data_IF_994941325146
#
_entry.id   IF_994941325146
#
_cell.length_a   1.000
_cell.length_b   1.000
_cell.length_c   1.000
_cell.angle_alpha   90.00
_cell.angle_beta   90.00
_cell.angle_gamma   90.00
#
_symmetry.space_group_name_H-M   'P 1'
#
loop_
_entity.id
_entity.type
_entity.pdbx_description
1 polymer ?
#
# COMPACT_ATOMS: atom_id res chain seq x y z
N UNK A 1 -27.37 13.82 -38.13
CA UNK A 1 -28.28 13.36 -38.41
C UNK A 1 -27.85 12.33 -38.67
N UNK A 2 -29.06 11.07 -38.26
CA UNK A 2 -29.63 9.91 -38.19
C UNK A 2 -29.12 8.39 -38.28
N UNK A 3 -29.34 7.82 -37.77
CA UNK A 3 -30.48 6.84 -36.92
C UNK A 3 -29.85 5.45 -37.55
N UNK A 4 -30.29 4.68 -36.41
CA UNK A 4 -31.09 4.21 -36.26
C UNK A 4 -31.32 3.02 -37.51
N UNK A 5 -30.82 1.92 -37.82
CA UNK A 5 -32.56 0.75 -37.89
C UNK A 5 -32.09 -0.30 -37.62
N UNK A 6 -33.38 -0.94 -37.39
CA UNK A 6 -34.16 -2.12 -36.51
C UNK A 6 -34.81 -3.25 -37.46
N UNK A 7 -34.26 -4.13 -37.33
CA UNK A 7 -35.09 -5.12 -38.16
C UNK A 7 -35.75 -6.55 -36.99
N UNK A 8 -36.55 -6.76 -36.85
CA UNK A 8 -38.09 -6.82 -37.27
C UNK A 8 -37.76 -8.16 -37.94
N UNK A 9 -38.45 -9.33 -38.23
CA UNK A 9 -39.73 -9.48 -37.57
C UNK A 9 -39.43 -11.67 -37.80
N UNK A 10 -40.33 -11.83 -37.12
CA UNK A 10 -41.30 -13.10 -37.46
C UNK A 10 -40.60 -14.45 -37.27
N UNK A 11 -41.69 -15.20 -36.89
CA UNK A 11 -42.02 -16.46 -36.11
C UNK A 11 -42.45 -17.28 -37.61
N UNK A 12 -42.23 -18.54 -37.54
CA UNK A 12 -44.09 -19.44 -37.46
C UNK A 12 -43.83 -20.96 -36.38
N UNK A 13 -44.20 -21.17 -35.52
CA UNK A 13 -45.57 -22.14 -35.87
C UNK A 13 -44.83 -23.56 -35.77
N UNK A 14 -45.29 -24.65 -35.05
CA UNK A 14 -46.37 -25.52 -35.19
C UNK A 14 -47.05 -26.39 -34.16
N UNK A 15 -48.43 -26.91 -33.59
CA UNK A 15 -48.84 -27.26 -33.01
C UNK A 15 -48.58 -28.74 -32.59
N UNK A 16 -49.06 -29.36 -31.57
CA UNK A 16 -49.65 -30.85 -31.50
C UNK A 16 -50.44 -30.36 -30.06
N UNK A 17 -51.67 -30.75 -29.93
CA UNK A 17 -52.23 -31.11 -28.25
C UNK A 17 -52.68 -32.31 -28.02
N UNK A 18 -52.59 -32.60 -26.95
CA UNK A 18 -53.33 -34.16 -26.69
C UNK A 18 -54.40 -33.62 -25.12
N UNK A 19 -55.83 -33.82 -25.59
CA UNK A 19 -56.43 -33.80 -24.13
C UNK A 19 -57.24 -34.81 -24.28
N UNK A 20 -58.06 -34.76 -22.82
CA UNK A 20 -58.61 -35.66 -22.22
C UNK A 20 -57.76 -36.67 -21.43
N UNK A 21 -58.84 -37.35 -19.62
CA UNK A 21 -59.72 -36.44 -19.35
C UNK A 21 -59.87 -37.14 -18.09
N UNK A 22 -60.60 -36.03 -17.12
CA UNK A 22 -61.37 -37.38 -15.46
C UNK A 22 -61.00 -38.06 -14.73
N UNK A 23 -60.81 -38.09 -13.43
CA UNK A 23 -62.12 -38.34 -12.51
C UNK A 23 -61.47 -37.97 -10.98
N UNK A 24 -62.30 -37.17 -10.78
CA UNK A 24 -62.82 -36.94 -9.02
C UNK A 24 -63.12 -37.62 -8.07
N UNK A 25 -62.45 -38.70 -7.77
CA UNK A 25 -63.12 -39.44 -6.61
C UNK A 25 -62.94 -39.38 -5.27
N UNK A 26 -63.82 -39.12 -4.50
CA UNK A 26 -63.80 -38.69 -3.40
C UNK A 26 -63.96 -39.98 -2.72
N UNK A 27 -62.91 -40.54 -2.02
CA UNK A 27 -63.18 -42.24 -1.38
C UNK A 27 -62.54 -41.55 0.06
N UNK A 28 -63.12 -41.99 1.34
CA UNK A 28 -63.43 -41.94 2.86
C UNK A 28 -62.22 -42.93 3.23
N UNK A 29 -60.67 -42.23 3.63
CA UNK A 29 -60.05 -43.29 3.70
C UNK A 29 -59.61 -42.59 5.55
N UNK A 30 -60.06 -43.10 6.43
CA UNK A 30 -59.82 -43.13 7.79
C UNK A 30 -58.50 -42.51 8.12
N UNK A 31 -58.34 -41.68 9.00
CA UNK A 31 -56.75 -41.16 9.65
C UNK A 31 -56.67 -42.62 10.66
N UNK A 32 -55.25 -43.33 9.63
CA UNK A 32 -54.24 -44.06 10.91
C UNK A 32 -53.30 -43.12 11.22
N UNK A 33 -53.61 -42.90 12.71
CA UNK A 33 -52.33 -42.86 13.33
C UNK A 33 -51.11 -44.07 12.89
N UNK A 34 -50.32 -43.71 12.35
CA UNK A 34 -49.11 -44.13 12.64
C UNK A 34 -48.56 -43.07 13.12
N UNK A 35 -48.48 -44.08 14.47
CA UNK A 35 -47.36 -44.12 15.53
C UNK A 35 -45.99 -43.35 14.76
N UNK A 36 -45.15 -42.38 14.94
CA UNK A 36 -44.01 -41.91 14.60
C UNK A 36 -43.11 -43.12 15.30
N UNK A 37 -42.73 -43.58 14.37
CA UNK A 37 -41.17 -44.28 14.53
C UNK A 37 -40.62 -43.44 14.39
N UNK A 38 -39.53 -43.30 15.28
CA UNK A 38 -37.97 -42.19 15.18
C UNK A 38 -37.32 -43.26 14.06
N UNK A 39 -37.33 -42.24 13.27
CA UNK A 39 -35.99 -42.41 12.03
C UNK A 39 -35.12 -42.98 12.64
N UNK A 40 -33.98 -44.16 13.38
CA UNK A 40 -33.49 -44.55 13.60
C UNK A 40 -32.23 -44.14 12.38
N UNK A 41 -31.23 -43.91 13.22
CA UNK A 41 -30.03 -42.46 12.88
C UNK A 41 -29.20 -43.77 12.50
N UNK A 42 -29.47 -44.31 10.79
CA UNK A 42 -28.45 -44.76 10.06
C UNK A 42 -27.50 -43.67 10.22
N UNK A 43 -26.27 -44.04 11.06
CA UNK A 43 -25.19 -43.13 11.20
C UNK A 43 -24.75 -43.03 9.84
N UNK A 44 -24.92 -42.29 8.35
CA UNK A 44 -24.09 -42.24 7.59
C UNK A 44 -22.80 -41.84 7.71
N UNK A 45 -21.57 -42.42 7.30
CA UNK A 45 -20.36 -42.27 7.15
C UNK A 45 -20.12 -40.18 7.12
N UNK A 46 -19.78 -39.35 7.78
CA UNK A 46 -19.33 -38.26 8.19
C UNK A 46 -19.42 -37.58 6.49
N UNK A 47 -19.93 -37.18 5.65
CA UNK A 47 -19.49 -36.62 4.41
C UNK A 47 -18.31 -35.71 4.23
N UNK A 48 -17.10 -36.25 3.76
CA UNK A 48 -16.36 -35.25 3.38
C UNK A 48 -16.97 -33.68 2.85
N UNK A 49 -15.88 -33.09 3.29
CA UNK A 49 -17.01 -31.72 3.02
C UNK A 49 -17.08 -31.45 1.49
N UNK A 50 -17.84 -31.72 0.59
CA UNK A 50 -18.31 -31.02 -0.62
C UNK A 50 -18.30 -29.59 -1.01
N UNK A 51 -17.65 -29.11 -2.12
CA UNK A 51 -17.98 -27.70 -2.30
C UNK A 51 -18.88 -27.34 -2.90
N UNK A 52 -19.49 -26.56 -2.22
CA UNK A 52 -21.26 -26.04 -2.18
C UNK A 52 -21.24 -25.65 -4.29
N UNK A 53 -22.15 -25.94 -4.89
CA UNK A 53 -22.45 -25.32 -6.12
C UNK A 53 -23.52 -24.31 -6.11
N UNK A 54 -24.18 -24.05 -5.40
CA UNK A 54 -25.52 -23.27 -5.35
C UNK A 54 -25.15 -22.41 -4.48
N UNK A 55 -25.73 -21.11 -4.37
CA UNK A 55 -26.21 -20.09 -2.83
C UNK A 55 -27.21 -20.94 -1.59
N UNK A 56 -28.11 -21.72 -2.30
CA UNK A 56 -29.42 -22.39 -1.36
C UNK A 56 -28.02 -23.31 -0.49
N UNK A 57 -27.15 -24.15 -1.47
CA UNK A 57 -26.62 -25.17 -0.61
C UNK A 57 -25.44 -24.46 0.77
N UNK A 58 -25.11 -23.28 0.20
CA UNK A 58 -24.11 -22.71 0.86
C UNK A 58 -24.89 -22.28 2.30
N UNK A 59 -26.25 -21.92 2.38
CA UNK A 59 -27.30 -20.93 3.14
C UNK A 59 -27.36 -22.35 3.85
N UNK A 60 -27.83 -23.67 3.37
CA UNK A 60 -27.85 -24.48 4.40
C UNK A 60 -26.82 -25.16 4.90
N UNK A 61 -25.63 -25.08 4.50
CA UNK A 61 -24.35 -25.49 4.81
C UNK A 61 -23.86 -24.49 5.99
N UNK A 62 -24.44 -23.72 6.21
CA UNK A 62 -24.15 -22.41 7.03
C UNK A 62 -25.37 -22.35 8.28
N UNK A 63 -26.27 -23.01 7.87
CA UNK A 63 -26.97 -23.06 8.87
C UNK A 63 -27.00 -24.57 9.91
N UNK A 64 -26.53 -25.37 9.35
CA UNK A 64 -26.04 -26.86 9.50
C UNK A 64 -24.86 -26.52 10.98
N UNK A 65 -23.86 -25.79 10.47
CA UNK A 65 -22.48 -25.51 11.25
C UNK A 65 -22.78 -24.41 12.51
N UNK A 66 -22.67 -25.33 13.74
CA UNK A 66 -22.92 -24.73 14.62
C UNK A 66 -21.37 -24.05 15.06
N UNK A 67 -19.88 -24.48 14.54
CA UNK A 67 -19.22 -24.08 15.16
C UNK A 67 -18.27 -23.07 14.21
N UNK A 68 -17.76 -21.97 14.37
CA UNK A 68 -17.05 -21.18 13.76
C UNK A 68 -15.87 -21.14 13.00
N UNK A 69 -15.58 -22.23 13.02
CA UNK A 69 -14.06 -23.20 12.05
C UNK A 69 -14.55 -23.80 11.23
N UNK A 70 -16.03 -24.46 10.85
CA UNK A 70 -16.89 -24.74 9.99
C UNK A 70 -17.17 -24.06 8.73
N UNK A 71 -17.38 -22.81 9.32
CA UNK A 71 -17.86 -21.54 8.96
C UNK A 71 -16.84 -20.91 8.25
N UNK A 72 -15.59 -20.95 8.29
CA UNK A 72 -14.65 -20.32 8.05
C UNK A 72 -13.97 -20.92 6.83
N UNK A 73 -14.34 -22.60 6.57
CA UNK A 73 -13.51 -23.43 5.89
C UNK A 73 -14.78 -23.29 4.98
N UNK A 74 -16.20 -23.28 5.07
CA UNK A 74 -17.33 -23.00 3.79
C UNK A 74 -16.63 -21.57 3.29
N UNK A 75 -16.47 -20.79 3.47
CA UNK A 75 -15.96 -19.25 3.27
C UNK A 75 -14.92 -19.27 2.55
N UNK A 76 -14.13 -19.68 2.77
CA UNK A 76 -12.52 -20.05 2.33
C UNK A 76 -12.78 -21.17 1.34
N UNK A 77 -13.62 -21.65 0.54
CA UNK A 77 -14.01 -22.84 -0.35
C UNK A 77 -15.03 -21.66 -1.13
N UNK A 78 -15.56 -21.00 -1.05
CA UNK A 78 -15.93 -20.09 -1.55
C UNK A 78 -15.33 -19.06 -2.43
N UNK A 79 -14.54 -18.50 -1.43
CA UNK A 79 -13.62 -17.59 -2.47
C UNK A 79 -12.31 -18.36 -3.05
N UNK A 80 -12.45 -19.74 -3.17
CA UNK A 80 -12.04 -20.00 -4.69
C UNK A 80 -10.20 -20.09 -4.68
N UNK A 81 -9.52 -20.11 -3.61
CA UNK A 81 -8.04 -20.14 -4.07
C UNK A 81 -8.07 -18.53 -4.58
N UNK A 82 -8.16 -17.36 -4.01
CA UNK A 82 -7.85 -16.28 -4.53
C UNK A 82 -6.04 -16.25 -4.51
N UNK A 83 -5.34 -16.74 -5.36
CA UNK A 83 -3.74 -16.17 -5.46
C UNK A 83 -3.76 -14.98 -4.96
N UNK A 84 -3.24 -14.63 -3.93
CA UNK A 84 -3.30 -12.72 -3.35
C UNK A 84 -2.79 -12.11 -4.04
N UNK A 85 -3.63 -11.37 -4.94
CA UNK A 85 -3.29 -10.26 -5.82
C UNK A 85 -2.06 -9.93 -5.18
N UNK A 86 -0.54 -10.21 -6.16
CA UNK A 86 0.65 -9.71 -6.42
C UNK A 86 0.41 -8.12 -5.81
N UNK A 87 0.50 -8.06 -4.22
CA UNK A 87 0.95 -6.71 -3.95
C UNK A 87 1.60 -5.76 -4.86
N UNK A 88 1.48 -5.32 -5.31
CA UNK A 88 2.61 -4.25 -6.36
C UNK A 88 4.28 -4.68 -5.49
N UNK A 89 5.00 -4.86 -5.76
CA UNK A 89 6.27 -4.89 -5.07
C UNK A 89 6.60 -3.88 -4.21
N UNK A 90 6.51 -4.44 -2.70
CA UNK A 90 6.87 -3.31 -1.55
C UNK A 90 8.10 -2.70 -2.20
N UNK A 91 7.79 -1.27 -2.24
CA UNK A 91 9.00 -0.40 -2.89
C UNK A 91 10.52 -0.58 -1.95
N UNK A 92 11.13 -1.58 -2.50
CA UNK A 92 12.33 -1.56 -1.96
C UNK A 92 13.10 -0.22 -1.57
N UNK A 93 13.08 -0.48 -0.28
CA UNK A 93 14.51 0.24 0.02
C UNK A 93 15.19 -0.19 -0.48
N UNK A 94 16.70 0.82 -0.68
CA UNK A 94 17.78 0.58 -1.83
C UNK A 94 18.24 -0.62 -1.58
N UNK A 95 18.58 -1.25 -2.98
CA UNK A 95 18.45 -2.31 -3.41
C UNK A 95 20.24 -2.79 -1.94
N UNK A 96 19.70 -4.17 -1.42
CA UNK A 96 21.18 -5.06 -1.32
C UNK A 96 21.51 -5.30 0.54
N UNK A 97 21.13 -4.33 1.26
CA UNK A 97 21.70 -4.30 2.77
C UNK A 97 20.75 -5.33 3.46
N UNK A 98 21.08 -6.58 4.31
CA UNK A 98 20.06 -7.16 4.78
C UNK A 98 21.00 -6.50 6.09
N UNK A 99 19.94 -5.06 6.84
CA UNK A 99 20.02 -4.53 7.44
C UNK A 99 19.42 -5.31 8.71
N UNK A 100 20.17 -4.97 10.30
CA UNK A 100 19.42 -6.54 11.22
C UNK A 100 17.88 -5.48 11.91
N UNK A 101 16.79 -6.04 11.77
CA UNK A 101 15.88 -5.54 12.37
C UNK A 101 15.81 -5.07 13.69
N UNK A 102 15.55 -3.55 13.43
CA UNK A 102 15.42 -3.28 15.57
C UNK A 102 14.68 -3.49 16.15
N UNK A 103 13.88 -4.00 15.82
CA UNK A 103 12.31 -4.43 16.81
C UNK A 103 11.55 -3.58 16.78
N UNK A 104 11.27 -2.82 15.65
CA UNK A 104 10.50 -1.71 16.05
C UNK A 104 8.90 -2.10 15.87
N UNK A 105 7.93 -1.63 16.46
CA UNK A 105 6.31 -2.33 16.85
C UNK A 105 5.82 -0.92 15.74
N UNK A 106 5.90 -0.12 15.16
CA UNK A 106 5.31 0.52 14.45
C UNK A 106 5.29 -0.42 12.98
N UNK A 107 3.65 -0.31 12.91
CA UNK A 107 2.98 -1.05 11.35
C UNK A 107 3.09 -0.51 9.84
N UNK A 108 2.13 1.16 10.54
CA UNK A 108 1.73 2.11 9.66
C UNK A 108 2.55 3.53 10.05
N UNK A 109 2.82 4.39 8.93
CA UNK A 109 3.24 5.83 9.08
C UNK A 109 1.74 6.38 8.98
N UNK A 110 1.53 7.86 8.87
CA UNK A 110 0.22 8.85 8.49
C UNK A 110 0.77 8.99 7.39
N UNK A 111 1.56 8.76 6.74
CA UNK A 111 1.52 9.40 5.09
C UNK A 111 1.40 8.40 4.30
N UNK A 112 0.98 8.89 3.21
CA UNK A 112 0.56 7.91 2.05
C UNK A 112 1.79 7.69 1.34
N UNK A 113 2.53 6.28 1.02
CA UNK A 113 3.43 5.71 0.30
C UNK A 113 4.52 5.67 1.42
N UNK A 114 4.32 5.92 2.48
CA UNK A 114 5.81 5.84 3.01
C UNK A 114 5.73 4.96 3.77
N UNK A 115 6.32 3.46 3.64
CA UNK A 115 6.49 2.60 5.01
C UNK A 115 7.17 2.66 5.89
N UNK A 116 7.25 2.02 6.77
CA UNK A 116 7.71 2.04 8.55
C UNK A 116 8.96 0.95 7.61
N UNK A 117 10.10 1.81 8.26
CA UNK A 117 11.60 1.33 8.06
C UNK A 117 11.85 0.18 9.14
N UNK A 118 12.48 -0.82 8.68
CA UNK A 118 12.73 -1.82 10.24
C UNK A 118 13.88 -1.53 10.81
N UNK A 119 14.85 -0.70 10.18
CA UNK A 119 16.71 -0.16 10.65
C UNK A 119 16.66 0.91 10.02
N UNK A 120 16.02 2.02 10.28
CA UNK A 120 16.25 3.22 10.14
C UNK A 120 17.88 3.91 10.10
N UNK A 121 18.71 3.35 11.37
CA UNK A 121 19.15 4.48 11.37
C UNK A 121 20.74 3.70 10.74
N UNK A 122 20.95 2.50 10.52
CA UNK A 122 22.12 1.86 9.78
C UNK A 122 21.69 2.66 8.33
N UNK A 123 20.43 2.30 7.59
CA UNK A 123 20.31 2.91 6.46
C UNK A 123 21.05 4.34 6.10
N UNK A 124 20.63 5.32 7.26
CA UNK A 124 20.66 7.04 7.15
C UNK A 124 22.41 6.90 7.32
N UNK A 125 23.08 6.39 8.38
CA UNK A 125 24.31 6.03 8.42
C UNK A 125 25.26 5.61 7.10
N UNK A 126 24.82 4.81 6.66
CA UNK A 126 25.03 4.46 4.92
C UNK A 126 24.93 5.27 3.90
N UNK A 127 23.94 5.57 4.06
CA UNK A 127 23.58 6.94 2.89
C UNK A 127 24.13 7.88 3.22
N UNK A 128 24.78 8.29 4.56
CA UNK A 128 25.21 9.66 4.83
C UNK A 128 27.11 9.82 4.57
N UNK A 129 26.92 8.27 4.82
CA UNK A 129 29.10 7.93 4.20
C UNK A 129 29.17 7.72 2.82
N UNK A 130 28.10 7.44 2.33
CA UNK A 130 27.82 7.47 0.61
C UNK A 130 27.93 8.77 0.06
N UNK A 131 26.99 9.63 0.76
CA UNK A 131 27.07 10.95 0.33
C UNK A 131 28.40 11.91 0.70
N UNK A 132 29.50 11.35 1.94
CA UNK A 132 30.16 12.47 2.20
C UNK A 132 31.53 11.72 1.04
N UNK A 133 31.65 10.53 0.68
CA UNK A 133 32.52 9.91 -0.08
C UNK A 133 32.16 10.66 -1.45
N UNK A 134 30.58 10.70 -2.14
CA UNK A 134 30.84 11.00 -3.32
C UNK A 134 30.99 12.82 -3.41
N UNK A 135 30.95 13.69 -2.33
CA UNK A 135 31.42 15.02 -2.01
C UNK A 135 32.86 15.07 -1.55
N UNK A 136 33.54 13.83 -1.25
CA UNK A 136 34.85 13.94 -1.55
C UNK A 136 35.65 14.32 -3.27
N UNK A 137 35.05 14.09 -4.04
CA UNK A 137 35.19 14.15 -5.41
C UNK A 137 35.22 16.03 -5.80
N UNK A 138 34.26 16.54 -5.24
CA UNK A 138 34.16 18.33 -5.17
C UNK A 138 35.14 18.47 -5.18
N UNK A 139 35.39 19.94 -5.41
CA UNK A 139 36.77 21.00 -5.07
C UNK A 139 36.35 21.56 -3.50
N UNK A 140 37.26 21.48 -2.87
CA UNK A 140 36.98 21.74 -1.39
C UNK A 140 36.28 23.53 -1.41
N UNK A 141 36.91 24.35 -2.22
CA UNK A 141 36.47 26.28 -2.33
C UNK A 141 34.49 25.71 -2.83
N UNK A 142 33.91 24.83 -3.24
CA UNK A 142 32.24 24.42 -3.81
C UNK A 142 31.74 24.82 -2.40
N UNK A 143 30.67 25.94 -2.55
CA UNK A 143 30.13 26.17 -1.59
C UNK A 143 28.51 25.54 -1.09
N UNK A 144 28.19 24.58 -2.23
CA UNK A 144 27.54 23.33 -2.02
C UNK A 144 28.26 22.29 -0.93
N UNK A 145 29.39 22.06 -1.79
CA UNK A 145 30.31 20.96 -0.43
C UNK A 145 31.09 21.21 0.67
N UNK A 146 31.20 22.62 0.86
CA UNK A 146 31.00 22.74 2.83
C UNK A 146 29.72 22.80 3.33
N UNK A 147 28.56 23.25 2.32
CA UNK A 147 27.29 23.40 3.60
C UNK A 147 26.95 21.69 3.65
N UNK A 148 27.06 21.28 2.13
CA UNK A 148 26.30 19.49 2.04
C UNK A 148 27.26 19.09 3.27
N UNK A 149 28.33 18.71 3.15
CA UNK A 149 29.35 18.52 4.77
C UNK A 149 29.13 19.11 5.79
N UNK A 150 28.93 19.66 5.95
CA UNK A 150 28.91 20.60 7.77
C UNK A 150 27.67 19.78 8.02
N UNK A 151 26.19 19.93 7.09
CA UNK A 151 25.19 19.34 7.60
C UNK A 151 24.92 17.70 7.86
N UNK A 152 25.57 17.23 7.07
CA UNK A 152 25.65 15.46 6.98
C UNK A 152 26.59 15.44 8.42
N UNK A 153 27.43 16.07 8.46
CA UNK A 153 28.35 15.21 9.83
C UNK A 153 27.50 15.82 11.03
N UNK A 154 26.91 16.69 10.78
CA UNK A 154 25.80 17.12 12.37
C UNK A 154 24.93 15.81 12.80
N UNK A 155 24.43 15.74 11.04
CA UNK A 155 23.05 14.81 11.41
C UNK A 155 23.70 13.12 11.54
N UNK A 156 24.86 13.31 10.90
CA UNK A 156 25.49 12.08 11.23
C UNK A 156 25.60 11.30 12.53
N UNK A 157 26.48 12.25 13.46
CA UNK A 157 26.83 12.64 14.77
C UNK A 157 25.84 11.74 15.65
N UNK A 158 24.49 13.06 15.09
CA UNK A 158 22.79 12.59 16.24
C UNK A 158 22.43 11.13 15.97
N UNK A 159 22.83 10.22 14.57
CA UNK A 159 21.95 9.21 14.02
C UNK A 159 23.15 8.39 14.93
N UNK A 160 24.30 8.33 14.90
CA UNK A 160 25.21 7.54 15.67
C UNK A 160 25.47 7.54 17.58
N UNK A 161 24.79 8.63 17.87
CA UNK A 161 24.19 8.56 18.95
C UNK A 161 23.27 7.98 19.74
N UNK A 162 21.91 7.60 19.21
CA UNK A 162 20.97 6.27 19.17
C UNK A 162 21.40 5.53 18.13
N UNK A 163 22.45 4.84 18.00
CA UNK A 163 22.86 3.82 17.40
C UNK A 163 23.71 3.04 18.23
N UNK A 164 22.57 2.37 19.07
CA UNK A 164 23.18 1.32 20.25
C UNK A 164 22.66 -0.20 19.28
N UNK A 165 23.91 -1.03 19.57
CA UNK A 165 23.86 -2.45 19.35
C UNK A 165 23.24 -2.95 20.38
N UNK A 166 21.99 -3.47 20.44
CA UNK A 166 21.70 -3.43 21.72
C UNK A 166 20.19 -4.95 21.38
N UNK A 167 19.91 -5.67 22.00
CA UNK A 167 17.96 -6.07 22.35
C UNK A 167 17.28 -5.56 23.34
N UNK A 168 17.35 -4.04 23.30
CA UNK A 168 16.22 -3.24 23.69
C UNK A 168 14.51 -3.81 23.52
N UNK A 169 14.13 -3.66 24.37
CA UNK A 169 12.79 -3.80 24.53
C UNK A 169 11.64 -2.70 23.36
N UNK A 170 10.97 -3.07 22.99
CA UNK A 170 10.47 -2.62 21.97
C UNK A 170 9.89 -1.38 21.71
N UNK A 171 9.50 -0.70 22.89
CA UNK A 171 9.13 0.62 23.84
C UNK A 171 10.57 1.09 23.86
N UNK A 172 11.42 1.00 24.19
CA UNK A 172 12.79 1.87 24.21
C UNK A 172 13.33 2.10 22.30
N UNK A 173 13.44 1.41 21.67
CA UNK A 173 13.39 1.26 20.66
C UNK A 173 12.86 2.19 19.88
N UNK A 174 11.32 2.54 19.95
CA UNK A 174 10.57 3.55 19.63
C UNK A 174 10.78 4.64 19.99
N UNK A 175 11.30 4.77 21.81
CA UNK A 175 11.58 5.88 22.01
C UNK A 175 12.79 6.95 21.96
N UNK A 176 13.32 5.59 21.83
CA UNK A 176 15.15 6.07 20.73
C UNK A 176 14.39 6.93 19.67
N UNK A 177 13.62 6.34 18.75
CA UNK A 177 13.72 6.97 17.52
C UNK A 177 12.85 8.08 17.79
N UNK A 178 11.85 8.24 18.21
CA UNK A 178 11.01 9.51 18.79
C UNK A 178 12.20 10.65 18.81
N UNK A 179 13.13 10.48 19.93
CA UNK A 179 14.48 11.26 20.43
C UNK A 179 15.32 11.40 19.58
N UNK A 180 15.28 10.81 18.75
CA UNK A 180 16.06 10.85 17.58
C UNK A 180 15.96 11.72 16.23
N UNK A 181 14.20 11.67 16.24
CA UNK A 181 13.32 12.56 15.36
C UNK A 181 13.17 13.82 15.79
N UNK A 182 13.09 14.26 17.05
CA UNK A 182 13.48 15.33 18.11
C UNK A 182 14.74 16.36 17.82
N UNK A 183 15.86 15.10 18.08
CA UNK A 183 17.52 15.84 17.97
C UNK A 183 17.62 16.57 15.74
N UNK A 184 17.03 15.54 15.30
CA UNK A 184 17.03 15.79 14.02
C UNK A 184 16.35 17.15 13.76
N UNK A 185 14.94 17.27 14.17
CA UNK A 185 14.17 18.04 13.95
C UNK A 185 13.25 17.91 12.48
N UNK A 186 13.03 16.57 12.43
CA UNK A 186 12.21 15.73 11.62
C UNK A 186 10.96 15.46 12.32
N UNK A 187 9.79 15.17 11.39
CA UNK A 187 8.92 14.41 12.43
C UNK A 187 8.44 13.20 12.28
N UNK A 188 9.01 12.61 10.81
CA UNK A 188 9.45 10.86 10.60
C UNK A 188 11.03 11.33 10.33
N UNK A 189 11.54 9.23 10.77
CA UNK A 189 12.37 9.14 10.89
C UNK A 189 12.74 8.98 8.94
N UNK A 190 11.82 8.15 8.40
CA UNK A 190 11.47 7.64 7.26
C UNK A 190 11.79 8.83 6.08
N UNK A 191 11.45 10.07 6.75
CA UNK A 191 11.48 11.54 5.80
C UNK A 191 13.24 11.65 5.78
N UNK A 192 13.33 11.44 6.42
CA UNK A 192 14.94 11.87 6.74
C UNK A 192 15.81 11.01 5.95
N UNK A 193 15.40 9.72 6.07
CA UNK A 193 16.40 8.74 4.69
C UNK A 193 15.83 9.36 3.16
N UNK A 194 14.27 9.64 2.85
CA UNK A 194 14.26 9.98 1.67
C UNK A 194 15.14 11.23 1.47
N UNK A 195 15.10 12.08 2.67
CA UNK A 195 16.26 13.11 2.39
C UNK A 195 17.66 13.02 1.81
N UNK A 196 18.13 11.98 2.91
CA UNK A 196 19.59 11.57 2.38
C UNK A 196 19.69 10.72 1.01
N UNK A 197 18.86 10.20 0.70
CA UNK A 197 18.86 9.66 -0.60
C UNK A 197 18.30 10.57 -1.68
N UNK A 198 17.27 11.53 -1.57
CA UNK A 198 17.83 12.84 -2.23
C UNK A 198 18.73 13.32 -2.56
N UNK A 199 19.18 13.83 -1.55
CA UNK A 199 20.37 14.72 -1.27
C UNK A 199 22.02 14.23 -2.06
N UNK A 200 21.51 12.69 -2.02
CA UNK A 200 22.71 12.29 -2.74
C UNK A 200 22.69 11.61 -4.15
N UNK A 201 20.99 11.63 -4.96
CA UNK A 201 21.24 11.69 -6.04
C UNK A 201 21.28 13.58 -6.53
N UNK A 202 20.71 14.25 -5.90
CA UNK A 202 21.27 15.74 -5.89
C UNK A 202 22.87 15.72 -6.16
N UNK A 203 23.39 15.76 -5.76
CA UNK A 203 25.27 15.35 -5.40
C UNK A 203 25.46 14.89 -6.39
N UNK A 204 24.88 13.55 -7.31
CA UNK A 204 25.60 13.28 -8.19
C UNK A 204 25.00 14.26 -9.64
N UNK A 205 24.07 14.49 -9.61
CA UNK A 205 23.85 15.55 -10.65
C UNK A 205 24.56 16.49 -10.61
N UNK A 206 24.35 17.31 -9.22
CA UNK A 206 25.27 18.60 -9.29
C UNK A 206 26.97 18.48 -9.86
N UNK A 207 27.09 16.89 -9.81
CA UNK A 207 28.51 16.76 -10.32
C UNK A 207 28.78 16.50 -11.30
N UNK A 208 27.51 16.16 -12.25
CA UNK A 208 27.58 16.15 -13.79
C UNK A 208 27.45 17.57 -15.09
N UNK A 209 26.41 18.64 -13.76
CA UNK A 209 25.89 19.83 -13.95
C UNK A 209 27.24 20.89 -13.85
N UNK A 210 28.43 20.86 -12.76
CA UNK A 210 29.26 20.97 -12.48
C UNK A 210 28.84 22.63 -11.85
N UNK A 211 28.00 22.71 -11.20
CA UNK A 211 27.56 24.18 -11.14
C UNK A 211 27.88 24.71 -10.20
N UNK A 212 29.37 24.57 -9.43
CA UNK A 212 30.49 25.17 -8.57
C UNK A 212 31.23 26.22 -9.94
N UNK A 213 31.51 25.48 -11.06
CA UNK A 213 32.06 26.53 -12.14
C UNK A 213 31.10 28.06 -12.29
N UNK A 214 32.20 28.82 -12.98
CA UNK A 214 31.65 30.83 -13.36
C UNK A 214 30.59 29.77 -14.23
N UNK A 215 29.19 31.37 -13.89
CA UNK A 215 28.29 31.46 -15.33
C UNK A 215 28.29 31.21 -16.72
N UNK A 216 27.88 30.52 -17.10
CA UNK A 216 28.26 29.70 -18.58
C UNK A 216 27.69 31.12 -19.26
N UNK A 217 26.77 31.54 -19.38
CA UNK A 217 26.62 32.78 -19.61
C UNK A 217 25.94 34.39 -19.22
N UNK A 218 26.83 34.67 -19.48
CA UNK A 218 26.08 36.50 -18.09
C UNK A 218 24.88 36.86 -19.05
N UNK A 219 23.93 37.48 -18.30
CA UNK A 219 22.83 37.94 -18.79
C UNK A 219 22.66 39.00 -19.77
N UNK A 220 21.80 39.00 -20.77
CA UNK A 220 22.06 40.35 -21.95
C UNK A 220 21.52 41.85 -20.76
N UNK A 221 22.04 42.90 -21.23
CA UNK A 221 21.52 43.99 -20.62
C UNK A 221 20.13 44.27 -20.83
N UNK A 222 19.79 44.35 -19.29
CA UNK A 222 18.20 44.75 -19.31
C UNK A 222 17.60 43.51 -19.00
N UNK A 223 18.15 42.49 -19.07
CA UNK A 223 17.14 41.39 -18.83
C UNK A 223 16.40 40.88 -17.33
N UNK A 224 17.67 41.43 -16.56
CA UNK A 224 16.69 41.50 -14.84
C UNK A 224 15.86 42.93 -14.72
N UNK A 225 16.06 43.79 -15.87
CA UNK A 225 15.42 45.76 -15.12
C UNK A 225 13.85 44.56 -15.26
N UNK A 226 13.24 45.29 -14.01
CA UNK A 226 11.80 44.77 -13.95
C UNK A 226 10.87 46.33 -15.26
N UNK A 227 10.17 46.07 -15.49
CA UNK A 227 9.13 46.79 -15.85
C UNK A 227 8.81 48.09 -15.59
N UNK A 228 8.86 49.65 -15.45
CA UNK A 228 8.99 50.87 -14.60
C UNK A 228 7.38 50.92 -14.83
N UNK A 229 7.22 51.03 -13.53
CA UNK A 229 5.75 51.26 -13.16
C UNK A 229 5.41 52.74 -13.71
N UNK A 230 4.17 52.71 -14.42
CA UNK A 230 4.04 54.14 -14.51
C UNK A 230 3.46 54.91 -13.74
N UNK A 231 3.62 55.91 -13.24
CA UNK A 231 3.33 57.23 -12.66
C UNK A 231 2.24 56.94 -12.28
N UNK A 232 0.86 56.41 -12.79
CA UNK A 232 -0.49 56.36 -12.74
C UNK A 232 -0.98 55.50 -12.01
N UNK A 233 -0.16 54.73 -11.74
CA UNK A 233 -0.50 53.75 -10.65
C UNK A 233 0.39 53.78 -9.09
N UNK A 234 1.37 54.65 -8.98
CA UNK A 234 2.33 55.03 -7.76
C UNK A 234 0.79 56.38 -7.04
N UNK A 235 1.09 55.50 -5.66
CA UNK A 235 0.33 56.75 -4.69
C UNK A 235 1.80 57.88 -4.49
N UNK A 236 1.32 59.50 -4.50
CA UNK A 236 2.59 60.03 -4.44
C UNK A 236 3.18 59.63 -3.10
N UNK A 237 4.43 59.89 -3.39
CA UNK A 237 5.50 59.47 -2.17
C UNK A 237 6.25 61.01 -1.22
N UNK A 238 5.02 61.64 -0.29
CA UNK A 238 5.36 62.57 0.14
C UNK A 238 5.86 61.82 1.60
#
# INVERSE_FOLDING_TARGET
MSSFFQRLLLRPSSSAGVMVSRSYALGPSTLRFDRATYASEASEPVPAFRIPTTESEVAEMLARATNPDERKKIFESLLGAQKPVPLPPTPKGPSGVHLVPIGRKKTKTDYVGVPVHHSPFETLIHTYKTTLKTLEKFPKGAVYRQSVESLTQVRLEIISKYNTPGGDGAEAVEQRVKDAESELGVHLIEEAIHQAEDEHSLALSIFESQAWQDLQEKPAPGQWEYFPVPSSTSYPKD
#
